data_IF_466325579349
#
_entry.id   IF_466325579349
#
_cell.length_a   1.000
_cell.length_b   1.000
_cell.length_c   1.000
_cell.angle_alpha   90.00
_cell.angle_beta   90.00
_cell.angle_gamma   90.00
#
_symmetry.space_group_name_H-M   'P 1'
#
loop_
_entity.id
_entity.type
_entity.pdbx_description
1 polymer ?
#
# COMPACT_ATOMS: atom_id res chain seq x y z
N UNK A 1 14.87 15.95 10.34
CA UNK A 1 13.83 14.86 10.59
C UNK A 1 13.18 15.41 11.72
N UNK A 2 11.71 16.28 11.54
CA UNK A 2 10.96 16.76 12.79
C UNK A 2 10.76 15.26 13.17
N UNK A 3 10.77 15.21 14.21
CA UNK A 3 10.56 14.01 15.36
C UNK A 3 9.02 14.57 16.20
N UNK A 4 8.43 13.38 16.53
CA UNK A 4 7.25 13.33 17.02
C UNK A 4 8.34 13.85 18.80
N UNK A 5 8.19 15.05 19.48
CA UNK A 5 8.76 15.17 20.50
C UNK A 5 7.92 14.11 21.45
N UNK A 6 8.90 12.88 21.30
CA UNK A 6 8.73 11.53 21.68
C UNK A 6 7.98 10.53 21.20
N UNK A 7 7.87 10.14 20.03
CA UNK A 7 7.78 8.65 19.64
C UNK A 7 9.21 7.65 19.46
N UNK A 8 8.88 6.78 20.94
CA UNK A 8 10.05 5.62 21.11
C UNK A 8 9.26 4.38 20.21
N UNK A 9 7.92 4.69 18.97
CA UNK A 9 7.47 3.26 18.55
C UNK A 9 8.41 3.63 17.13
N UNK A 10 9.08 2.45 16.65
CA UNK A 10 10.28 2.11 15.46
C UNK A 10 10.04 1.24 14.98
N UNK A 11 10.10 1.12 13.57
CA UNK A 11 9.59 0.07 12.93
C UNK A 11 10.98 -0.30 12.15
N UNK A 12 11.01 -1.52 12.30
CA UNK A 12 12.15 -2.12 11.07
C UNK A 12 11.54 -2.92 9.84
N UNK A 13 11.53 -2.64 8.56
CA UNK A 13 10.99 -3.07 7.55
C UNK A 13 12.09 -3.99 7.04
N UNK A 14 11.63 -5.79 6.80
CA UNK A 14 12.26 -6.62 5.90
C UNK A 14 11.50 -7.08 4.88
N UNK A 15 12.03 -6.48 3.51
CA UNK A 15 11.42 -7.13 2.45
C UNK A 15 12.27 -8.39 2.15
N UNK A 16 11.65 -9.47 1.69
CA UNK A 16 11.85 -10.77 1.47
C UNK A 16 11.29 -11.21 0.12
N UNK A 17 12.59 -11.49 -0.82
CA UNK A 17 12.17 -11.55 -2.13
C UNK A 17 13.46 -11.76 -2.93
N UNK A 18 13.89 -12.56 -3.54
CA UNK A 18 15.06 -12.76 -4.47
C UNK A 18 14.62 -11.87 -5.64
N UNK A 19 13.36 -11.67 -6.50
CA UNK A 19 12.79 -10.47 -7.75
C UNK A 19 13.02 -9.51 -7.34
N UNK A 20 13.34 -8.96 -6.03
CA UNK A 20 13.28 -7.47 -5.57
C UNK A 20 14.77 -7.12 -5.91
N UNK A 21 15.47 -8.19 -4.83
CA UNK A 21 16.96 -8.26 -5.14
C UNK A 21 17.42 -8.30 -6.52
N UNK A 22 17.09 -8.71 -7.45
CA UNK A 22 17.68 -8.83 -9.10
C UNK A 22 16.90 -7.96 -9.63
N UNK A 23 15.90 -7.34 -9.44
CA UNK A 23 15.28 -5.58 -10.21
C UNK A 23 14.18 -6.44 -10.75
N UNK A 24 14.01 -7.05 -10.52
CA UNK A 24 12.74 -7.65 -11.66
C UNK A 24 11.29 -7.06 -11.11
N UNK A 25 11.46 -7.07 -10.39
CA UNK A 25 10.03 -6.20 -9.08
C UNK A 25 10.56 -5.06 -8.34
N UNK A 26 10.03 -3.91 -8.57
CA UNK A 26 9.99 -2.68 -7.77
C UNK A 26 9.62 -2.71 -6.52
N UNK A 27 10.14 -2.59 -5.39
CA UNK A 27 9.76 -2.47 -4.01
C UNK A 27 8.85 -1.30 -3.51
N UNK A 28 7.53 -1.68 -3.78
CA UNK A 28 6.43 -0.87 -3.83
C UNK A 28 5.93 -0.93 -2.27
N UNK A 29 6.08 -2.14 -1.51
CA UNK A 29 5.50 -2.40 -0.68
C UNK A 29 6.01 -1.79 0.81
N UNK A 30 7.67 -1.46 0.84
CA UNK A 30 8.12 -0.73 1.86
C UNK A 30 7.49 1.09 1.73
N UNK A 31 7.56 1.12 0.51
CA UNK A 31 6.96 2.55 0.04
C UNK A 31 5.44 2.83 0.65
N UNK A 32 4.96 2.16 0.57
CA UNK A 32 3.15 1.96 0.52
C UNK A 32 3.49 1.83 2.84
N UNK A 33 4.28 1.13 3.13
CA UNK A 33 4.24 0.85 4.65
C UNK A 33 4.97 2.13 5.51
N UNK A 34 6.14 2.85 4.96
CA UNK A 34 6.48 3.93 5.18
C UNK A 34 5.46 5.23 5.53
N UNK A 35 4.93 5.39 4.38
CA UNK A 35 3.76 6.33 4.58
C UNK A 35 2.53 5.84 4.96
N UNK A 36 2.43 4.53 6.21
CA UNK A 36 1.30 4.70 5.98
C UNK A 36 1.37 4.77 7.58
N UNK A 37 2.98 3.76 8.41
CA UNK A 37 3.41 4.12 9.45
C UNK A 37 3.69 5.24 9.97
N UNK A 38 4.09 6.02 9.03
CA UNK A 38 4.50 7.75 9.52
C UNK A 38 2.81 8.48 10.20
N UNK A 39 2.03 8.24 9.27
CA UNK A 39 0.43 9.02 9.92
C UNK A 39 -0.06 8.24 10.88
N UNK A 40 0.68 6.48 11.40
CA UNK A 40 0.29 6.41 12.61
C UNK A 40 1.34 6.41 13.85
N UNK A 41 1.75 7.49 13.48
CA UNK A 41 2.89 8.02 14.70
C UNK A 41 4.27 7.33 14.82
N UNK A 42 4.40 5.91 13.95
CA UNK A 42 5.83 5.31 13.97
C UNK A 42 6.68 5.41 13.34
N UNK A 43 7.87 5.75 13.49
CA UNK A 43 9.02 6.15 12.56
C UNK A 43 9.77 4.50 12.34
N UNK A 44 9.73 4.53 11.02
CA UNK A 44 10.57 3.51 10.19
C UNK A 44 12.09 4.26 10.12
N UNK A 45 12.66 3.25 11.00
CA UNK A 45 14.52 3.34 11.26
C UNK A 45 15.26 3.22 9.79
N UNK A 46 14.97 1.81 9.65
CA UNK A 46 15.89 0.53 8.60
C UNK A 46 14.57 -0.15 7.79
N UNK A 47 15.13 -0.34 6.21
CA UNK A 47 14.83 -1.30 5.50
C UNK A 47 15.68 -2.01 4.92
N UNK A 48 15.71 -3.24 5.13
CA UNK A 48 16.56 -3.96 4.58
C UNK A 48 15.61 -4.97 3.35
N UNK A 49 16.07 -5.18 2.19
CA UNK A 49 15.81 -6.35 1.40
C UNK A 49 16.80 -7.63 1.66
N UNK A 50 16.04 -9.01 1.67
CA UNK A 50 16.93 -10.40 1.34
C UNK A 50 16.43 -10.77 0.40
N UNK A 51 17.08 -11.82 -0.06
CA UNK A 51 16.69 -12.62 -0.48
C UNK A 51 16.33 -14.20 0.15
N UNK A 52 15.46 -15.14 -0.28
CA UNK A 52 14.70 -16.11 -0.17
C UNK A 52 15.53 -17.54 0.64
N UNK A 53 16.35 -16.98 1.51
CA UNK A 53 17.45 -17.45 2.26
C UNK A 53 16.79 -17.97 3.95
N UNK A 54 16.62 -18.89 4.42
CA UNK A 54 16.48 -18.94 5.48
C UNK A 54 17.27 -18.44 7.10
N UNK A 55 18.58 -18.63 6.48
CA UNK A 55 19.68 -18.27 7.95
C UNK A 55 19.79 -16.79 7.64
N UNK A 56 19.97 -15.84 6.24
CA UNK A 56 20.19 -14.52 6.35
C UNK A 56 18.34 -13.49 6.78
N UNK A 57 17.33 -14.04 6.50
CA UNK A 57 16.01 -13.95 6.92
C UNK A 57 16.12 -14.21 8.54
N UNK A 58 16.46 -15.31 8.82
CA UNK A 58 16.15 -15.52 10.42
C UNK A 58 17.33 -14.55 11.64
N UNK A 59 18.19 -14.31 11.07
CA UNK A 59 19.21 -13.50 11.23
C UNK A 59 18.80 -12.06 11.22
N UNK A 60 18.16 -11.53 10.18
CA UNK A 60 18.12 -10.30 10.42
C UNK A 60 16.80 -10.10 11.20
N UNK A 61 15.91 -10.88 10.90
CA UNK A 61 14.31 -11.10 11.99
C UNK A 61 15.00 -10.47 13.56
N UNK A 62 16.02 -12.03 13.97
CA UNK A 62 16.46 -11.54 15.34
C UNK A 62 17.28 -10.69 15.60
N UNK A 63 17.78 -9.72 14.87
CA UNK A 63 18.31 -8.20 14.97
C UNK A 63 17.69 -7.45 15.17
N UNK A 64 16.86 -7.32 14.11
CA UNK A 64 15.28 -6.38 13.97
C UNK A 64 14.40 -6.02 15.50
N UNK A 65 14.27 -7.26 15.78
CA UNK A 65 13.73 -7.70 16.69
C UNK A 65 13.77 -7.06 18.01
N UNK A 66 15.52 -7.21 18.37
CA UNK A 66 15.94 -6.35 19.67
C UNK A 66 16.69 -4.61 19.29
N UNK A 67 16.24 -4.23 18.17
CA UNK A 67 16.40 -3.08 17.83
C UNK A 67 15.09 -1.97 17.59
N UNK A 68 14.21 -2.76 17.13
CA UNK A 68 12.81 -1.86 16.96
C UNK A 68 11.80 -2.53 17.62
N UNK A 69 10.66 -1.64 17.76
CA UNK A 69 9.51 -1.70 18.60
C UNK A 69 8.62 -2.32 17.50
N UNK A 70 8.48 -2.35 16.34
CA UNK A 70 7.50 -3.11 15.49
C UNK A 70 8.74 -3.87 14.28
N UNK A 71 8.88 -4.96 13.98
CA UNK A 71 9.47 -5.65 12.71
C UNK A 71 8.13 -6.23 11.94
N UNK A 72 7.82 -5.38 10.57
CA UNK A 72 7.24 -5.79 9.68
C UNK A 72 8.26 -7.05 8.85
N UNK A 73 7.88 -7.82 8.18
CA UNK A 73 8.22 -9.07 6.98
C UNK A 73 7.30 -8.45 5.91
N UNK A 74 7.86 -8.45 4.69
CA UNK A 74 6.61 -8.89 3.72
C UNK A 74 7.60 -9.62 2.46
N UNK A 75 6.79 -10.72 1.94
CA UNK A 75 7.18 -11.74 0.95
C UNK A 75 7.30 -12.96 2.06
N UNK A 76 7.43 -14.04 1.29
CA UNK A 76 7.73 -15.35 1.58
C UNK A 76 6.81 -16.06 2.68
N UNK A 77 5.41 -15.60 2.48
CA UNK A 77 4.30 -16.33 3.12
C UNK A 77 3.45 -17.07 2.51
N UNK A 78 3.70 -17.79 1.31
CA UNK A 78 3.02 -18.23 0.68
C UNK A 78 3.37 -19.90 0.42
N UNK A 79 2.35 -20.33 -0.64
CA UNK A 79 2.63 -22.16 -0.30
C UNK A 79 3.81 -22.60 -1.44
N UNK A 80 5.03 -21.99 -1.74
CA UNK A 80 5.89 -22.25 -3.12
C UNK A 80 6.88 -22.77 -1.62
N UNK A 81 7.82 -23.33 -2.45
CA UNK A 81 8.69 -24.10 -2.12
C UNK A 81 10.38 -22.95 -1.40
N UNK A 82 9.99 -21.69 -1.40
CA UNK A 82 11.26 -20.79 -1.90
C UNK A 82 9.98 -19.50 -0.60
N UNK A 83 8.92 -19.76 -0.70
CA UNK A 83 7.98 -18.77 0.73
C UNK A 83 8.44 -19.81 1.75
N UNK A 84 9.74 -19.12 2.58
CA UNK A 84 10.17 -19.83 3.52
C UNK A 84 10.18 -18.74 5.16
N UNK A 85 9.27 -17.48 4.65
CA UNK A 85 9.39 -16.59 6.28
C UNK A 85 9.04 -16.89 7.18
N UNK A 86 8.23 -17.87 7.40
CA UNK A 86 7.45 -18.74 8.95
C UNK A 86 8.42 -19.23 9.43
N UNK A 87 8.89 -20.40 8.97
CA UNK A 87 10.29 -21.37 9.16
C UNK A 87 11.38 -20.17 9.53
N UNK A 88 12.07 -19.07 9.00
CA UNK A 88 12.60 -18.43 9.28
C UNK A 88 12.64 -17.63 10.35
N UNK A 89 11.21 -17.00 10.60
CA UNK A 89 11.22 -16.06 11.69
C UNK A 89 10.88 -17.54 13.11
N UNK A 90 10.45 -18.27 12.75
CA UNK A 90 10.17 -19.03 13.85
C UNK A 90 12.00 -20.15 14.41
N UNK A 91 13.32 -19.88 13.23
CA UNK A 91 13.85 -20.09 13.81
C UNK A 91 14.92 -19.02 14.48
N UNK A 92 14.62 -17.83 13.91
CA UNK A 92 14.76 -16.32 14.53
C UNK A 92 14.67 -16.24 16.13
N UNK A 93 13.56 -17.22 16.42
CA UNK A 93 13.51 -17.16 17.83
C UNK A 93 13.72 -18.92 18.78
N UNK A 94 13.83 -19.39 18.06
CA UNK A 94 14.44 -20.61 18.26
C UNK A 94 13.22 -22.35 18.52
N UNK A 95 12.87 -21.55 17.60
CA UNK A 95 11.51 -22.34 17.78
C UNK A 95 11.19 -23.31 16.40
N UNK A 96 10.33 -24.54 16.43
CA UNK A 96 9.85 -24.82 15.29
C UNK A 96 8.27 -24.06 15.12
N UNK A 97 8.14 -24.59 13.57
CA UNK A 97 6.82 -24.31 12.83
C UNK A 97 5.86 -25.63 13.46
N UNK A 98 4.54 -25.04 13.46
CA UNK A 98 3.57 -26.30 13.67
C UNK A 98 2.42 -25.80 13.09
N UNK A 99 1.56 -26.77 12.68
CA UNK A 99 0.50 -26.76 11.51
C UNK A 99 -0.62 -26.34 12.66
N UNK A 100 -0.87 -24.79 12.30
CA UNK A 100 -1.87 -24.43 13.05
C UNK A 100 -3.29 -24.73 12.54
N UNK A 101 -4.62 -25.30 13.65
CA UNK A 101 -5.83 -25.66 13.45
C UNK A 101 -6.84 -24.68 12.47
N UNK A 102 -6.65 -23.60 13.05
CA UNK A 102 -7.49 -22.47 12.36
C UNK A 102 -7.23 -21.48 10.70
N UNK A 103 -5.52 -21.77 10.32
CA UNK A 103 -5.49 -22.11 9.40
C UNK A 103 -5.73 -23.01 8.17
N UNK A 104 -5.28 -23.94 8.65
CA UNK A 104 -5.48 -24.84 8.13
C UNK A 104 -7.19 -24.91 7.78
N UNK A 105 -8.38 -24.96 8.70
CA UNK A 105 -9.64 -25.13 8.09
C UNK A 105 -9.66 -23.56 7.49
N UNK A 106 -9.22 -22.56 7.23
CA UNK A 106 -9.11 -21.61 6.33
C UNK A 106 -8.73 -22.29 5.16
N UNK A 107 -7.65 -22.84 4.22
CA UNK A 107 -7.36 -23.53 3.26
C UNK A 107 -7.80 -24.27 3.01
N UNK A 108 -8.60 -25.37 3.59
CA UNK A 108 -9.80 -26.54 3.36
C UNK A 108 -10.48 -25.33 2.95
N UNK A 109 -11.31 -24.49 3.45
CA UNK A 109 -12.36 -24.00 2.53
C UNK A 109 -12.56 -23.10 1.48
N UNK A 110 -11.01 -22.23 1.64
CA UNK A 110 -10.69 -21.91 0.57
C UNK A 110 -10.27 -22.66 -0.61
N UNK A 111 -9.31 -23.43 -0.52
CA UNK A 111 -8.59 -24.04 -1.47
C UNK A 111 -9.21 -25.40 -1.80
N UNK A 112 -10.34 -25.65 -1.37
CA UNK A 112 -11.60 -26.89 -1.22
C UNK A 112 -11.27 -28.15 -1.39
N UNK A 113 -9.82 -28.23 -0.39
CA UNK A 113 -9.04 -29.32 -0.17
C UNK A 113 -8.65 -29.94 1.01
N UNK A 114 -8.93 -31.28 1.46
CA UNK A 114 -8.67 -31.84 2.72
C UNK A 114 -7.57 -32.25 2.90
N UNK A 115 -6.48 -32.68 1.38
CA UNK A 115 -5.88 -33.37 0.97
C UNK A 115 -4.49 -32.65 2.47
N UNK A 116 -3.84 -33.11 3.30
CA UNK A 116 -2.72 -32.50 4.15
C UNK A 116 -1.79 -32.55 3.26
N UNK A 117 -1.34 -32.80 2.44
CA UNK A 117 -0.31 -33.20 1.54
C UNK A 117 -0.25 -32.41 0.93
N UNK A 118 -1.23 -31.49 0.38
CA UNK A 118 -1.35 -30.36 -0.51
C UNK A 118 -0.31 -29.55 0.08
N UNK A 119 0.05 -28.74 -1.31
CA UNK A 119 1.43 -27.68 -0.73
C UNK A 119 0.74 -26.24 -0.37
N UNK A 120 -0.80 -26.10 -0.24
CA UNK A 120 -1.75 -25.30 0.00
C UNK A 120 -1.53 -24.74 1.80
N UNK A 121 -1.24 -26.17 2.48
CA UNK A 121 -0.84 -26.41 4.25
C UNK A 121 0.50 -25.77 4.60
N UNK A 122 1.13 -25.34 3.65
CA UNK A 122 2.32 -24.60 4.12
C UNK A 122 2.28 -23.67 4.65
N UNK A 123 1.12 -22.82 4.23
CA UNK A 123 0.79 -21.68 4.48
C UNK A 123 0.50 -21.60 6.07
N UNK A 124 -0.24 -22.88 6.69
CA UNK A 124 -0.88 -22.73 8.01
C UNK A 124 0.60 -23.49 8.63
N UNK A 125 1.44 -24.17 8.29
CA UNK A 125 3.10 -24.21 9.02
C UNK A 125 3.54 -22.69 9.91
N UNK A 126 3.01 -22.04 10.94
CA UNK A 126 3.65 -20.87 11.61
C UNK A 126 5.01 -21.27 12.37
N UNK A 127 5.15 -20.13 13.10
CA UNK A 127 6.04 -20.45 14.60
C UNK A 127 4.92 -20.77 15.67
N UNK A 128 5.47 -21.84 16.45
CA UNK A 128 4.89 -22.40 17.84
C UNK A 128 4.01 -21.63 18.41
N UNK A 129 4.98 -20.48 18.74
CA UNK A 129 4.80 -19.50 19.69
C UNK A 129 3.10 -18.32 19.30
N UNK A 130 3.12 -18.64 17.78
CA UNK A 130 2.85 -17.40 16.91
C UNK A 130 0.93 -17.14 17.39
N UNK A 131 0.90 -15.69 17.47
CA UNK A 131 -0.53 -14.92 17.44
C UNK A 131 -1.35 -15.13 16.07
N UNK A 132 -2.56 -14.92 16.21
CA UNK A 132 -3.22 -14.66 14.89
C UNK A 132 -4.04 -13.54 14.84
N UNK A 133 -3.34 -12.55 14.67
CA UNK A 133 -4.63 -10.93 14.31
C UNK A 133 -5.80 -11.50 13.29
N UNK A 134 -6.91 -11.18 13.86
CA UNK A 134 -7.95 -10.95 12.42
C UNK A 134 -8.27 -9.03 12.54
N UNK A 135 -7.60 -8.77 11.64
CA UNK A 135 -7.90 -7.33 11.02
C UNK A 135 -9.34 -6.75 10.78
N UNK A 136 -9.97 -5.85 10.87
CA UNK A 136 -11.33 -5.16 10.49
C UNK A 136 -11.09 -4.72 9.62
N UNK A 137 -11.93 -4.80 8.47
CA UNK A 137 -12.22 -3.83 7.05
C UNK A 137 -12.17 -2.37 7.78
N UNK A 138 -11.71 -1.33 6.88
CA UNK A 138 -12.26 0.11 8.07
C UNK A 138 -13.57 0.30 6.95
N UNK A 139 -13.29 0.14 6.06
CA UNK A 139 -14.82 0.32 4.77
C UNK A 139 -16.25 -0.78 5.14
N UNK A 140 -15.71 -1.96 5.25
CA UNK A 140 -17.26 -2.91 5.34
C UNK A 140 -16.75 -3.56 6.92
N UNK A 141 -16.35 -2.88 7.88
CA UNK A 141 -16.52 -3.54 9.02
C UNK A 141 -16.14 -5.01 9.27
N UNK A 142 -16.40 -5.79 8.28
CA UNK A 142 -16.20 -6.88 8.11
C UNK A 142 -14.53 -7.93 8.95
N UNK A 143 -14.71 -8.84 9.85
CA UNK A 143 -13.42 -8.89 10.00
C UNK A 143 -12.74 -9.70 8.52
N UNK A 144 -11.11 -9.69 8.41
CA UNK A 144 -10.67 -10.37 7.24
C UNK A 144 -10.83 -11.32 7.61
N UNK A 145 -10.88 -12.12 6.39
CA UNK A 145 -10.93 -13.70 6.24
C UNK A 145 -9.39 -14.34 7.05
N UNK A 146 -8.51 -13.94 6.37
CA UNK A 146 -7.37 -14.10 6.90
C UNK A 146 -6.43 -13.22 7.43
N UNK A 147 -5.84 -14.56 8.87
CA UNK A 147 -5.55 -13.86 10.07
C UNK A 147 -3.88 -13.16 9.52
N UNK A 148 -3.50 -12.16 10.09
CA UNK A 148 -1.99 -11.53 10.32
C UNK A 148 -1.06 -12.35 11.21
N UNK A 149 -0.54 -13.43 10.93
CA UNK A 149 0.65 -14.33 11.63
C UNK A 149 1.40 -13.24 12.47
N UNK A 150 1.88 -13.23 13.38
CA UNK A 150 2.68 -12.55 14.75
C UNK A 150 3.06 -13.14 14.97
N UNK A 151 4.63 -12.78 15.81
CA UNK A 151 5.28 -13.33 16.56
C UNK A 151 6.10 -12.55 17.52
N UNK A 152 6.00 -12.39 19.01
CA UNK A 152 6.02 -10.93 19.60
C UNK A 152 5.71 -9.51 18.95
N UNK A 153 7.05 -8.80 18.37
CA UNK A 153 6.87 -7.45 17.87
C UNK A 153 7.31 -8.04 16.26
N UNK A 154 7.30 -8.87 15.73
CA UNK A 154 6.88 -9.71 14.19
C UNK A 154 5.76 -9.57 13.42
N UNK A 155 5.71 -8.75 12.85
CA UNK A 155 4.17 -9.03 12.06
C UNK A 155 4.89 -9.31 10.18
N UNK A 156 3.99 -10.57 9.72
CA UNK A 156 4.54 -11.10 9.02
C UNK A 156 3.41 -10.82 7.14
N UNK A 157 3.59 -9.98 6.73
CA UNK A 157 2.97 -9.43 6.17
C UNK A 157 3.11 -10.44 4.59
N UNK A 158 2.03 -10.60 3.30
CA UNK A 158 2.60 -10.98 2.65
C UNK A 158 3.07 -10.19 1.11
N UNK A 159 3.99 -10.31 0.36
CA UNK A 159 4.54 -10.14 -0.73
C UNK A 159 4.13 -9.53 -1.75
N UNK A 160 2.78 -9.93 -1.62
CA UNK A 160 1.84 -8.92 -3.08
C UNK A 160 1.38 -8.03 -2.84
N UNK A 161 1.47 -6.52 -3.26
CA UNK A 161 1.21 -5.74 -2.78
C UNK A 161 -0.19 -5.06 -2.57
N UNK A 162 -1.09 -5.42 -3.22
CA UNK A 162 -2.59 -5.92 -3.20
C UNK A 162 -3.01 -6.38 -1.82
N UNK A 163 -1.86 -7.38 -1.47
CA UNK A 163 -2.66 -8.67 0.16
C UNK A 163 -1.90 -7.55 1.06
N UNK A 164 -0.99 -6.79 0.74
CA UNK A 164 -0.15 -6.42 1.85
C UNK A 164 -1.23 -5.23 2.48
N UNK A 165 -1.58 -4.38 1.34
CA UNK A 165 -2.42 -2.88 1.41
C UNK A 165 -3.21 -3.29 2.40
N UNK A 166 -4.25 -4.11 1.78
CA UNK A 166 -5.38 -4.86 2.17
C UNK A 166 -5.20 -5.77 3.78
N UNK A 167 -4.19 -5.96 4.18
CA UNK A 167 -3.68 -6.68 5.17
C UNK A 167 -3.93 -5.42 6.23
N UNK A 168 -2.54 -4.76 6.07
CA UNK A 168 -2.29 -3.24 6.79
C UNK A 168 -3.18 -2.96 6.80
N UNK A 169 -4.17 -2.15 5.87
CA UNK A 169 -5.04 -1.38 6.31
C UNK A 169 -6.11 -1.84 7.53
N UNK A 170 -6.40 -3.53 7.80
CA UNK A 170 -7.15 -3.86 8.73
C UNK A 170 -6.24 -4.15 9.92
N UNK A 171 -5.34 -3.59 9.88
CA UNK A 171 -4.64 -3.73 11.45
C UNK A 171 -3.87 -3.05 11.87
N UNK A 172 -4.43 -1.18 11.39
CA UNK A 172 -3.86 0.11 11.42
C UNK A 172 -3.43 0.11 13.26
N UNK A 173 -4.73 -0.33 13.47
CA UNK A 173 -4.53 -0.01 15.26
C UNK A 173 -3.89 -1.19 15.84
N UNK A 174 -2.60 -2.07 15.57
CA UNK A 174 -1.87 -2.50 16.13
C UNK A 174 -0.46 -1.75 15.89
N UNK A 175 -0.03 -1.05 15.25
CA UNK A 175 1.00 0.12 15.17
C UNK A 175 0.24 1.64 15.78
N UNK A 176 -0.96 2.29 16.18
CA UNK A 176 -1.12 3.38 16.01
C UNK A 176 -0.81 3.99 17.31
N UNK A 177 0.45 4.83 16.88
CA UNK A 177 0.44 5.96 18.65
C UNK A 177 -0.83 6.58 18.41
N UNK A 178 -1.38 7.31 19.49
CA UNK A 178 -2.12 8.19 19.33
C UNK A 178 -1.74 9.52 19.90
N UNK A 179 -0.17 9.30 20.73
CA UNK A 179 0.69 10.57 21.20
C UNK A 179 1.52 11.05 20.34
N UNK A 180 2.03 10.51 19.16
CA UNK A 180 2.59 10.42 18.04
C UNK A 180 2.58 10.84 16.83
N UNK A 181 1.06 11.05 16.02
CA UNK A 181 0.65 11.11 14.52
C UNK A 181 0.91 11.86 13.92
N UNK A 182 1.18 11.72 12.75
CA UNK A 182 2.02 12.64 11.92
C UNK A 182 1.27 12.90 10.59
N UNK A 183 0.99 13.98 10.45
CA UNK A 183 -0.15 14.47 9.10
C UNK A 183 1.06 15.10 8.09
N UNK A 184 1.18 14.84 6.73
CA UNK A 184 1.81 15.24 5.34
C UNK A 184 0.76 16.68 4.74
N UNK A 185 1.32 17.66 4.50
CA UNK A 185 0.52 18.57 3.58
C UNK A 185 1.64 18.20 2.23
N UNK A 186 0.71 18.38 1.57
CA UNK A 186 1.57 18.65 0.00
C UNK A 186 0.98 20.01 -0.71
N UNK A 187 1.61 20.79 -1.35
CA UNK A 187 1.36 22.05 -2.16
C UNK A 187 2.24 22.19 -3.39
N UNK A 188 1.40 22.27 -4.36
CA UNK A 188 1.65 22.28 -6.17
C UNK A 188 2.11 23.50 -5.84
N UNK A 189 3.59 23.94 -6.52
CA UNK A 189 3.28 25.18 -6.93
C UNK A 189 3.94 25.33 -8.11
N UNK A 190 3.66 26.36 -8.90
CA UNK A 190 4.15 26.53 -10.73
C UNK A 190 5.25 27.89 -10.73
N UNK A 191 6.36 27.17 -9.58
CA UNK A 191 7.49 28.26 -9.98
C UNK A 191 8.64 27.46 -9.76
N UNK A 192 9.87 27.82 -10.25
CA UNK A 192 11.19 27.18 -10.53
C UNK A 192 11.66 27.10 -8.77
N UNK A 193 12.44 26.15 -8.57
CA UNK A 193 13.13 25.80 -7.12
C UNK A 193 13.64 26.75 -6.12
N UNK A 194 14.41 28.19 -7.25
CA UNK A 194 15.36 29.22 -6.95
C UNK A 194 14.52 30.21 -6.43
N UNK A 195 13.78 30.21 -7.06
CA UNK A 195 12.11 31.01 -6.48
C UNK A 195 11.52 31.20 -5.37
N UNK A 196 11.55 29.71 -4.81
CA UNK A 196 10.37 29.38 -3.60
C UNK A 196 11.73 29.03 -2.70
N UNK A 197 13.00 28.87 -2.71
CA UNK A 197 13.66 28.71 -1.80
C UNK A 197 14.11 29.38 -0.77
N UNK A 198 14.33 30.95 -0.91
CA UNK A 198 14.26 31.82 0.17
C UNK A 198 12.61 31.83 1.17
N UNK A 199 11.84 31.84 0.28
CA UNK A 199 10.42 31.90 1.33
C UNK A 199 10.67 30.28 1.96
N UNK A 200 10.90 29.03 1.56
CA UNK A 200 11.07 27.78 2.41
C UNK A 200 11.87 27.98 3.72
N UNK A 201 13.19 28.39 2.99
CA UNK A 201 14.17 28.72 4.11
C UNK A 201 13.83 29.42 5.48
N UNK A 202 12.63 30.44 4.99
CA UNK A 202 12.12 31.65 6.04
C UNK A 202 11.25 31.03 7.38
N UNK A 203 10.06 30.02 6.50
CA UNK A 203 9.46 29.26 6.98
C UNK A 203 9.74 28.06 7.90
N UNK A 204 10.94 27.47 7.22
CA UNK A 204 11.59 26.42 8.11
C UNK A 204 12.37 27.15 9.15
N UNK A 205 13.10 28.00 9.05
CA UNK A 205 13.78 28.56 10.30
C UNK A 205 12.57 29.24 11.33
N UNK A 206 11.35 29.66 11.33
CA UNK A 206 10.05 30.00 11.75
C UNK A 206 9.41 29.37 12.10
N UNK A 207 9.55 27.88 11.80
CA UNK A 207 8.76 26.73 11.83
C UNK A 207 9.40 25.16 12.52
N UNK A 208 10.03 25.40 13.61
CA UNK A 208 11.09 24.62 14.00
C UNK A 208 10.20 23.37 14.16
N UNK A 209 9.40 23.07 14.25
CA UNK A 209 7.98 21.85 14.46
C UNK A 209 7.24 20.99 13.23
N UNK A 210 7.41 21.64 12.40
CA UNK A 210 7.38 21.15 10.65
C UNK A 210 8.54 21.02 10.19
N UNK A 211 8.54 19.95 9.46
CA UNK A 211 9.51 19.55 8.38
C UNK A 211 9.14 20.14 6.85
N UNK A 212 9.96 20.85 6.43
CA UNK A 212 9.53 20.93 5.17
C UNK A 212 10.39 20.46 3.83
N UNK A 213 10.00 20.32 2.86
CA UNK A 213 10.83 19.35 1.59
C UNK A 213 10.43 20.24 0.36
N UNK A 214 10.94 20.00 -0.52
CA UNK A 214 10.77 20.90 -2.11
C UNK A 214 11.31 19.64 -2.73
N UNK A 215 9.93 19.09 -3.52
CA UNK A 215 10.62 17.72 -4.68
C UNK A 215 9.98 18.20 -6.24
N UNK A 216 10.86 18.28 -7.16
CA UNK A 216 9.99 18.80 -8.50
C UNK A 216 9.73 17.70 -8.79
N UNK A 217 9.28 17.80 -10.10
CA UNK A 217 7.81 16.48 -10.38
C UNK A 217 8.63 16.14 -11.52
N UNK A 218 8.80 16.84 -12.45
CA UNK A 218 9.18 17.08 -13.98
C UNK A 218 10.51 18.37 -14.18
N UNK A 219 11.04 18.90 -15.30
CA UNK A 219 12.07 19.42 -16.22
C UNK A 219 10.64 20.48 -16.31
N UNK A 220 10.46 21.77 -16.10
CA UNK A 220 9.05 22.74 -16.13
C UNK A 220 7.95 22.18 -15.88
N UNK A 221 7.77 21.35 -14.74
CA UNK A 221 6.30 21.07 -14.25
C UNK A 221 6.37 21.61 -12.60
N UNK A 222 5.28 21.62 -12.60
CA UNK A 222 5.48 22.52 -10.59
C UNK A 222 5.86 21.53 -9.49
N UNK A 223 6.27 22.42 -8.88
CA UNK A 223 7.08 21.90 -7.31
C UNK A 223 6.06 21.46 -6.68
N UNK A 224 6.46 20.12 -5.75
CA UNK A 224 5.73 19.76 -4.43
C UNK A 224 6.18 20.65 -3.38
N UNK A 225 6.16 20.79 -2.89
CA UNK A 225 5.86 21.47 -1.33
C UNK A 225 5.53 20.65 -0.27
N UNK A 226 6.20 19.87 0.27
CA UNK A 226 5.60 18.89 1.55
C UNK A 226 5.86 19.60 2.34
N UNK A 227 5.35 19.45 4.03
CA UNK A 227 5.36 20.18 5.22
C UNK A 227 4.76 19.09 5.58
N UNK A 228 5.66 18.18 6.87
CA UNK A 228 5.28 17.07 7.49
C UNK A 228 5.50 17.73 9.21
N UNK A 229 4.70 17.30 10.00
CA UNK A 229 4.38 17.23 11.70
C UNK A 229 2.99 16.93 11.65
N UNK A 230 3.07 17.00 13.40
CA UNK A 230 2.07 16.97 14.25
C UNK A 230 0.40 17.50 13.55
N UNK A 231 -0.39 17.49 13.48
CA UNK A 231 -1.81 18.14 12.30
C UNK A 231 -1.75 19.44 12.81
N UNK A 232 -1.55 19.94 13.95
CA UNK A 232 -1.57 21.39 14.33
C UNK A 232 -1.01 22.40 13.72
N UNK A 233 0.26 21.59 13.85
CA UNK A 233 1.82 22.45 13.28
C UNK A 233 1.96 22.23 11.75
N UNK A 234 1.09 21.62 11.30
CA UNK A 234 0.80 21.54 9.75
C UNK A 234 -0.56 22.50 9.59
N UNK A 235 -1.22 22.63 10.14
CA UNK A 235 -2.50 23.16 9.78
C UNK A 235 -2.00 24.78 10.15
N UNK A 236 -1.26 25.27 11.28
CA UNK A 236 -0.51 26.19 11.60
C UNK A 236 0.33 26.88 10.23
N UNK A 237 1.18 25.77 9.54
CA UNK A 237 2.26 26.11 8.28
C UNK A 237 1.66 26.78 7.15
N UNK A 238 0.83 25.81 6.86
CA UNK A 238 0.28 25.69 5.27
C UNK A 238 -0.34 27.06 4.78
N UNK A 239 -1.29 27.70 5.64
CA UNK A 239 -2.08 28.53 5.04
C UNK A 239 -1.09 30.03 5.04
N UNK A 240 0.33 29.98 5.79
CA UNK A 240 1.45 31.04 5.09
C UNK A 240 1.97 30.85 4.69
N UNK A 241 2.40 29.86 4.41
CA UNK A 241 3.32 28.94 3.18
C UNK A 241 2.62 29.64 2.05
N UNK A 242 1.53 28.88 1.85
CA UNK A 242 0.37 29.36 0.80
C UNK A 242 0.50 30.82 0.58
N UNK A 243 0.25 32.13 1.45
CA UNK A 243 0.19 33.29 1.26
C UNK A 243 1.82 33.53 0.83
N UNK A 244 2.95 33.02 1.11
CA UNK A 244 3.98 33.00 0.66
C UNK A 244 4.50 33.14 -0.63
N UNK A 245 3.79 32.05 -1.10
CA UNK A 245 4.35 30.96 -2.34
C UNK A 245 3.63 32.05 -3.54
N UNK A 246 4.48 32.28 -4.76
CA UNK A 246 4.17 32.85 -5.81
C UNK A 246 2.79 32.19 -6.58
N UNK A 247 1.97 33.42 -6.69
CA UNK A 247 0.08 32.88 -7.21
C UNK A 247 0.73 33.21 -8.48
N UNK A 248 0.43 31.91 -9.33
CA UNK A 248 -0.09 32.34 -11.02
C UNK A 248 -0.78 33.21 -11.41
N UNK A 249 -0.02 34.48 -12.32
CA UNK A 249 -0.83 35.38 -12.40
C UNK A 249 -2.22 35.02 -13.46
N UNK A 250 -2.41 33.86 -13.71
CA UNK A 250 -3.42 32.65 -14.75
C UNK A 250 -3.65 31.75 -14.68
N UNK A 251 -3.76 31.24 -13.81
CA UNK A 251 -4.14 29.86 -13.17
C UNK A 251 -4.87 29.87 -11.22
N UNK A 252 -5.90 29.08 -11.72
CA UNK A 252 -6.04 28.91 -9.78
C UNK A 252 -5.26 27.73 -9.39
N UNK A 253 -4.88 28.32 -8.00
CA UNK A 253 -4.25 27.17 -6.91
C UNK A 253 -5.31 26.21 -7.08
N UNK A 254 -5.17 24.96 -7.19
CA UNK A 254 -5.76 24.06 -6.83
C UNK A 254 -5.79 23.25 -5.43
N UNK A 255 -6.13 23.42 -4.00
CA UNK A 255 -5.43 22.48 -2.67
C UNK A 255 -6.48 21.80 -2.92
N UNK A 256 -5.83 20.33 -3.03
CA UNK A 256 -6.31 18.81 -2.69
C UNK A 256 -5.98 19.03 -1.43
N UNK A 257 -7.31 19.09 -0.13
CA UNK A 257 -7.12 18.28 1.07
C UNK A 257 -7.12 16.82 1.27
N UNK A 258 -6.69 16.16 1.51
CA UNK A 258 -7.14 14.48 1.90
C UNK A 258 -7.25 14.87 3.36
N UNK A 259 -8.56 15.54 3.68
CA UNK A 259 -8.86 15.73 5.03
C UNK A 259 -9.78 14.17 5.27
N UNK A 260 -9.85 13.08 6.12
CA UNK A 260 -10.28 12.20 6.65
C UNK A 260 -11.56 12.85 7.14
N UNK A 261 -12.60 13.12 7.14
CA UNK A 261 -14.06 13.04 7.64
C UNK A 261 -14.29 11.72 8.71
N UNK A 262 -14.91 11.53 10.30
CA UNK A 262 -15.63 11.08 10.58
C UNK A 262 -16.77 10.91 10.23
N UNK A 263 -17.69 9.27 9.47
CA UNK A 263 -19.06 9.72 9.57
C UNK A 263 -19.60 9.45 10.81
N UNK A 264 -20.57 10.83 10.63
CA UNK A 264 -22.03 10.97 11.42
C UNK A 264 -23.07 9.60 11.48
N UNK A 265 -23.50 9.34 12.83
CA UNK A 265 -24.38 8.19 12.55
C UNK A 265 -25.81 8.53 12.33
N UNK A 266 -26.25 7.75 11.51
CA UNK A 266 -27.53 7.60 11.57
C UNK A 266 -27.89 6.22 10.94
N UNK A 267 -28.71 5.28 11.44
CA UNK A 267 -28.56 3.84 11.19
C UNK A 267 -30.04 3.48 10.11
N UNK A 268 -29.63 2.64 9.40
CA UNK A 268 -30.98 1.97 8.85
C UNK A 268 -30.75 0.69 8.24
N UNK A 269 -31.09 -0.40 9.06
CA UNK A 269 -30.56 -2.08 8.94
C UNK A 269 -31.26 -3.00 7.46
N UNK A 270 -30.42 -3.16 6.81
CA UNK A 270 -31.01 -4.83 6.55
C UNK A 270 -29.96 -5.81 6.04
N UNK A 271 -30.04 -6.93 6.59
CA UNK A 271 -29.20 -8.36 6.01
C UNK A 271 -28.87 -8.30 4.78
N UNK A 272 -27.68 -8.31 4.46
CA UNK A 272 -26.69 -8.59 3.21
C UNK A 272 -25.27 -9.18 3.33
N UNK A 273 -25.46 -10.53 4.40
CA UNK A 273 -23.93 -10.88 4.63
C UNK A 273 -23.43 -11.96 4.23
N UNK A 274 -24.28 -12.59 3.19
CA UNK A 274 -23.83 -13.80 2.16
C UNK A 274 -23.34 -13.32 1.11
N UNK A 275 -23.04 -12.64 0.57
CA UNK A 275 -22.68 -11.95 -0.95
C UNK A 275 -21.25 -11.17 -0.53
N UNK A 276 -21.49 -10.60 0.35
CA UNK A 276 -20.06 -10.12 0.55
C UNK A 276 -18.78 -10.97 0.69
N UNK A 277 -19.41 -11.73 1.47
CA UNK A 277 -18.11 -13.02 2.08
C UNK A 277 -17.60 -13.83 0.80
N UNK A 278 -18.74 -14.16 -0.40
CA UNK A 278 -18.44 -14.45 -1.27
C UNK A 278 -17.48 -13.85 -2.18
N UNK A 279 -17.59 -12.25 -2.27
CA UNK A 279 -16.99 -11.36 -3.11
C UNK A 279 -15.83 -11.18 -2.23
N UNK A 280 -14.91 -11.28 -1.48
CA UNK A 280 -13.84 -11.30 -0.24
C UNK A 280 -13.12 -12.32 -1.07
N UNK A 281 -13.93 -13.56 -0.80
CA UNK A 281 -12.79 -14.46 -1.42
C UNK A 281 -12.58 -14.77 -2.51
N UNK A 282 -13.22 -14.45 -3.66
CA UNK A 282 -13.23 -14.44 -4.74
C UNK A 282 -11.91 -13.18 -5.33
N UNK A 283 -11.97 -12.32 -4.40
CA UNK A 283 -11.03 -11.05 -4.87
C UNK A 283 -9.21 -12.33 -4.77
N UNK A 284 -9.37 -12.17 -3.43
CA UNK A 284 -8.23 -13.14 -2.95
C UNK A 284 -7.83 -14.27 -3.94
N UNK A 285 -8.79 -15.76 -4.34
CA UNK A 285 -8.70 -15.94 -5.31
C UNK A 285 -8.09 -15.57 -6.57
N UNK A 286 -8.42 -14.38 -7.28
CA UNK A 286 -8.26 -13.54 -8.17
C UNK A 286 -6.54 -13.05 -8.09
N UNK A 287 -6.53 -12.21 -6.87
CA UNK A 287 -4.53 -12.36 -6.50
C UNK A 287 -3.77 -12.97 -6.75
N UNK A 288 -4.25 -14.41 -5.93
CA UNK A 288 -3.44 -15.73 -5.52
C UNK A 288 -3.16 -16.33 -7.68
N UNK A 289 -4.55 -16.74 -7.92
CA UNK A 289 -3.95 -16.81 -9.20
C UNK A 289 -3.38 -16.56 -10.35
N UNK A 290 -3.20 -15.44 -10.32
CA UNK A 290 -2.96 -14.48 -11.17
C UNK A 290 -1.63 -14.10 -11.51
N UNK A 291 -1.06 -15.10 -10.18
CA UNK A 291 0.47 -14.38 -9.55
C UNK A 291 0.86 -15.54 -10.09
N UNK A 292 0.45 -17.09 -9.68
CA UNK A 292 0.99 -18.50 -9.98
C UNK A 292 0.84 -18.74 -11.56
N UNK A 293 0.36 -18.39 -12.29
CA UNK A 293 0.61 -18.62 -13.74
C UNK A 293 1.67 -17.56 -14.53
N UNK A 294 2.51 -16.87 -13.70
CA UNK A 294 3.85 -15.93 -13.99
C UNK A 294 5.19 -17.24 -14.24
N UNK A 295 5.03 -18.68 -13.26
CA UNK A 295 6.32 -18.95 -13.34
C UNK A 295 5.81 -20.36 -14.17
N UNK A 296 6.07 -20.49 -15.48
CA UNK A 296 6.14 -21.55 -16.74
C UNK A 296 6.00 -21.20 -18.39
N UNK A 297 7.23 -20.92 -19.01
CA UNK A 297 7.76 -21.27 -20.05
C UNK A 297 8.51 -20.07 -20.41
N UNK A 298 9.97 -20.22 -20.69
CA UNK A 298 11.08 -19.49 -21.20
C UNK A 298 10.98 -20.21 -22.75
N UNK A 299 11.02 -19.06 -24.07
CA UNK A 299 11.51 -18.32 -24.58
C UNK A 299 11.09 -17.85 -26.14
N UNK A 300 12.18 -17.07 -26.85
CA UNK A 300 12.68 -15.22 -26.47
C UNK A 300 12.11 -15.00 -27.62
N UNK A 301 11.83 -13.67 -27.17
CA UNK A 301 12.18 -12.34 -28.09
C UNK A 301 12.36 -11.14 -27.44
N UNK A 302 13.23 -10.82 -27.48
CA UNK A 302 13.90 -9.45 -27.34
C UNK A 302 12.84 -8.37 -28.02
N UNK A 303 12.26 -7.50 -26.84
CA UNK A 303 11.59 -6.35 -27.12
C UNK A 303 11.72 -5.85 -25.91
N UNK A 304 12.58 -4.05 -26.00
CA UNK A 304 12.61 -3.02 -25.59
C UNK A 304 11.38 -2.09 -25.47
N UNK A 305 10.72 -2.17 -24.18
CA UNK A 305 9.87 -1.01 -24.00
C UNK A 305 10.11 -0.30 -22.55
N UNK A 306 10.75 0.54 -23.35
CA UNK A 306 11.07 1.69 -22.20
C UNK A 306 8.68 2.21 -21.98
N UNK A 307 8.41 2.44 -20.97
CA UNK A 307 7.38 3.00 -20.87
C UNK A 307 8.07 4.40 -20.65
N UNK A 308 7.84 4.99 -22.06
CA UNK A 308 7.80 6.05 -22.42
C UNK A 308 5.82 6.56 -22.61
N UNK A 309 5.06 7.48 -21.65
CA UNK A 309 4.01 7.11 -21.65
C UNK A 309 3.70 8.84 -22.60
N UNK A 310 3.66 8.17 -23.83
CA UNK A 310 3.26 9.18 -25.10
C UNK A 310 1.92 8.94 -25.83
N UNK A 311 0.59 9.70 -25.23
CA UNK A 311 -0.79 10.35 -25.45
C UNK A 311 -0.34 11.03 -27.05
N UNK A 312 -0.77 10.52 -28.31
CA UNK A 312 -1.02 10.83 -29.60
C UNK A 312 -2.00 11.78 -29.34
N UNK A 313 -2.22 13.25 -29.03
CA UNK A 313 -3.09 13.86 -29.39
C UNK A 313 -2.03 15.08 -30.75
N UNK A 314 -3.09 15.05 -31.63
CA UNK A 314 -2.60 16.36 -33.11
C UNK A 314 -2.43 17.42 -32.27
N UNK A 315 -1.72 18.39 -32.89
CA UNK A 315 -1.63 19.15 -32.76
C UNK A 315 -2.89 20.34 -33.58
N UNK A 316 -3.26 21.16 -33.00
CA UNK A 316 -3.85 22.33 -33.39
C UNK A 316 -3.97 24.02 -32.19
N UNK A 317 -4.22 24.59 -32.07
CA UNK A 317 -3.62 25.74 -31.26
C UNK A 317 -4.80 25.57 -30.16
N UNK A 318 -4.00 26.10 -28.97
CA UNK A 318 -5.02 26.67 -27.42
C UNK A 318 -6.03 27.59 -27.33
N UNK A 319 -6.62 27.60 -27.33
CA UNK A 319 -8.53 28.25 -27.29
C UNK A 319 -9.07 28.15 -26.17
N UNK A 320 -9.06 28.77 -24.67
CA UNK A 320 -9.69 28.34 -23.70
C UNK A 320 -11.10 27.60 -23.73
N UNK A 321 -10.57 26.78 -23.29
CA UNK A 321 -12.19 25.76 -22.54
C UNK A 321 -11.63 25.63 -21.01
N UNK A 322 -12.00 25.55 -19.53
CA UNK A 322 -12.18 24.97 -18.57
C UNK A 322 -13.21 23.64 -18.93
N UNK A 323 -11.88 22.82 -18.02
CA UNK A 323 -12.40 21.27 -18.07
C UNK A 323 -12.13 21.28 -16.14
N UNK A 324 -13.02 21.40 -16.13
CA UNK A 324 -13.65 21.08 -13.80
C UNK A 324 -13.34 19.68 -14.01
N UNK A 325 -12.24 18.54 -13.33
CA UNK A 325 -12.13 17.27 -13.33
C UNK A 325 -12.76 16.99 -11.45
N UNK A 326 -14.21 17.33 -11.57
CA UNK A 326 -14.59 16.03 -10.48
C UNK A 326 -14.56 14.65 -10.46
N UNK A 327 -13.77 14.49 -9.70
CA UNK A 327 -13.42 13.60 -9.19
C UNK A 327 -14.70 12.53 -8.28
N UNK A 328 -15.59 11.94 -9.08
CA UNK A 328 -16.78 11.41 -8.54
C UNK A 328 -16.44 10.41 -7.75
N UNK A 329 -16.36 10.18 -6.72
CA UNK A 329 -16.75 8.91 -5.97
C UNK A 329 -17.51 7.75 -6.26
N UNK A 330 -17.04 6.62 -7.36
CA UNK A 330 -18.01 5.61 -7.52
C UNK A 330 -17.96 4.23 -6.43
N UNK A 331 -18.97 4.59 -5.34
CA UNK A 331 -19.42 3.34 -4.63
C UNK A 331 -20.61 2.23 -6.18
N UNK A 332 -20.09 1.51 -6.17
CA UNK A 332 -20.91 0.38 -5.75
C UNK A 332 -21.96 -0.03 -7.31
N UNK A 333 -22.11 -0.56 -8.38
CA UNK A 333 -23.45 -1.49 -8.76
C UNK A 333 -24.17 -1.30 -9.14
N UNK A 334 -24.14 -1.49 -10.83
CA UNK A 334 -25.65 -0.93 -11.98
C UNK A 334 -25.23 -1.81 -13.00
N UNK A 335 -26.16 -2.70 -13.44
CA UNK A 335 -26.13 -3.53 -14.91
C UNK A 335 -26.05 -2.91 -16.05
N UNK A 336 -25.72 -2.82 -17.14
CA UNK A 336 -26.08 -2.31 -18.23
C UNK A 336 -26.09 -3.70 -19.33
N UNK A 337 -27.21 -4.28 -19.42
CA UNK A 337 -27.98 -4.79 -19.93
C UNK A 337 -27.27 -4.50 -21.83
N UNK A 338 -27.01 -4.85 -22.63
CA UNK A 338 -26.93 -4.22 -24.06
C UNK A 338 -27.97 -5.09 -24.40
N UNK A 339 -28.78 -4.27 -25.13
CA UNK A 339 -29.68 -4.56 -26.02
C UNK A 339 -29.63 -5.29 -27.59
N UNK A 340 -29.99 -6.26 -27.67
CA UNK A 340 -30.22 -6.69 -29.02
C UNK A 340 -31.12 -6.08 -29.99
N UNK A 341 -30.19 -5.34 -30.96
CA UNK A 341 -31.08 -4.99 -31.99
C UNK A 341 -30.40 -5.67 -33.35
N UNK A 342 -31.59 -6.32 -34.19
CA UNK A 342 -31.60 -7.19 -35.22
C UNK A 342 -31.81 -5.90 -36.03
N UNK A 343 -31.14 -5.51 -37.39
CA UNK A 343 -31.59 -5.43 -38.65
C UNK A 343 -30.61 -6.32 -39.67
N UNK A 344 -30.26 -7.21 -40.29
CA UNK A 344 -31.43 -8.08 -41.34
C UNK A 344 -31.23 -7.03 -42.52
N UNK A 345 -30.39 -7.81 -43.60
CA UNK A 345 -31.10 -7.31 -44.89
C UNK A 345 -29.35 -7.25 -45.22
N UNK A 346 -28.61 -7.04 -46.33
CA UNK A 346 -28.92 -8.23 -48.09
C UNK A 346 -27.65 -9.21 -48.02
N UNK A 347 -27.87 -10.17 -48.71
CA UNK A 347 -27.14 -11.04 -49.36
C UNK A 347 -27.13 -10.34 -50.60
N UNK A 348 -25.94 -9.89 -51.80
CA UNK A 348 -25.75 -9.85 -52.61
C UNK A 348 -24.66 -10.38 -53.14
N UNK A 349 -24.97 -11.85 -53.79
CA UNK A 349 -23.98 -12.62 -54.64
C UNK A 349 -23.32 -11.61 -55.53
N UNK A 350 -22.47 -11.34 -56.50
CA UNK A 350 -21.80 -11.88 -57.86
C UNK A 350 -20.32 -11.66 -57.99
N UNK A 351 -19.81 -12.40 -58.41
CA UNK A 351 -18.70 -12.76 -58.85
C UNK A 351 -17.24 -12.27 -58.53
#
# INVERSE_FOLDING_TARGET
MITPERSDDTAGIIVIGDEILKGQTADTNSHFLCKHLFTLGVKVKKITTVGDNLDEIAKEVAEFSKKFTHVITSGGVGPTHDDITFEAVAKAFEESTVLNPVIVDICKKFFKTEDLSSPVFKMALIPASARLEFGVSPVSRQKNFYPLVCIKNVYMFPGIPFLLEKAFLCHQKLFLNPHAQMHTSELYVNSDEVSITNILNKVDAKFTKVQLGSYPIFYNSPQSVVIDGIPRHVGDVRPRLTSLLPTDDGGGTTSGSNEWQEPSSSASSSDTSSESEKEEQSEFVASWSNHSLRVGRAAPTAIFMQQTYLHKRTTLPIKNRRVDVEATAFLGFGETRRIADRKRLLDIRHS
#
